data_IF_492648762246
#
_entry.id   IF_492648762246
#
_cell.length_a   1.000
_cell.length_b   1.000
_cell.length_c   1.000
_cell.angle_alpha   90.00
_cell.angle_beta   90.00
_cell.angle_gamma   90.00
#
_symmetry.space_group_name_H-M   'P 1'
#
loop_
_entity.id
_entity.type
_entity.pdbx_description
1 polymer ?
#
# COMPACT_ATOMS: atom_id res chain seq x y z
N UNK A 1 -41.88 -51.41 -75.70
CA UNK A 1 -41.13 -50.31 -73.88
C UNK A 1 -39.96 -49.71 -74.58
N UNK A 2 -39.31 -49.94 -75.28
CA UNK A 2 -37.72 -49.45 -75.56
C UNK A 2 -38.01 -47.81 -76.26
N UNK A 3 -39.23 -47.97 -77.16
CA UNK A 3 -39.11 -46.19 -77.52
C UNK A 3 -40.02 -45.30 -76.54
N UNK A 4 -40.44 -45.67 -75.47
CA UNK A 4 -41.40 -45.37 -74.72
C UNK A 4 -40.52 -43.99 -73.89
N UNK A 5 -39.52 -44.57 -73.12
CA UNK A 5 -38.16 -44.18 -72.10
C UNK A 5 -37.79 -43.10 -73.38
N UNK A 6 -37.45 -43.04 -74.18
CA UNK A 6 -36.70 -41.86 -74.80
C UNK A 6 -37.89 -40.78 -75.14
N UNK A 7 -38.92 -40.70 -75.47
CA UNK A 7 -40.04 -39.96 -75.89
C UNK A 7 -40.33 -39.46 -74.51
N UNK A 8 -40.16 -39.84 -72.86
CA UNK A 8 -40.33 -39.33 -72.03
C UNK A 8 -39.11 -38.47 -71.21
N UNK A 9 -38.01 -38.73 -71.81
CA UNK A 9 -36.71 -38.30 -71.51
C UNK A 9 -37.04 -37.05 -72.08
N UNK A 10 -37.22 -36.49 -73.50
CA UNK A 10 -37.28 -35.28 -74.34
C UNK A 10 -38.45 -34.67 -73.90
N UNK A 11 -39.72 -35.07 -73.17
CA UNK A 11 -40.48 -34.19 -72.41
C UNK A 11 -40.32 -33.74 -71.37
N UNK A 12 -39.01 -34.31 -70.55
CA UNK A 12 -38.87 -33.78 -69.20
C UNK A 12 -37.47 -32.80 -69.36
N UNK A 13 -37.24 -32.38 -70.50
CA UNK A 13 -35.67 -31.32 -71.02
C UNK A 13 -36.32 -30.14 -71.62
N UNK A 14 -37.84 -30.51 -71.74
CA UNK A 14 -38.29 -28.74 -72.73
C UNK A 14 -38.63 -27.97 -71.51
N UNK A 15 -38.87 -27.85 -70.01
CA UNK A 15 -39.54 -27.07 -69.39
C UNK A 15 -38.62 -25.94 -68.00
N UNK A 16 -37.63 -25.86 -68.29
CA UNK A 16 -36.56 -25.80 -67.53
C UNK A 16 -35.42 -24.03 -67.56
N UNK A 17 -36.13 -23.45 -69.11
CA UNK A 17 -35.10 -22.55 -69.35
C UNK A 17 -35.52 -21.29 -69.26
N UNK A 18 -36.95 -20.94 -69.93
CA UNK A 18 -37.38 -20.08 -70.56
C UNK A 18 -37.96 -18.88 -69.63
N UNK A 19 -38.48 -19.59 -68.38
CA UNK A 19 -38.77 -18.50 -67.51
C UNK A 19 -37.52 -17.27 -66.50
N UNK A 20 -36.89 -18.32 -66.57
CA UNK A 20 -35.86 -17.34 -66.48
C UNK A 20 -34.80 -16.60 -67.06
N UNK A 21 -34.65 -16.32 -68.45
CA UNK A 21 -34.32 -15.91 -69.27
C UNK A 21 -35.31 -14.43 -69.44
N UNK A 22 -36.75 -14.55 -69.00
CA UNK A 22 -37.93 -13.70 -69.47
C UNK A 22 -37.93 -12.65 -67.84
N UNK A 23 -37.76 -13.21 -66.33
CA UNK A 23 -37.21 -12.64 -65.15
C UNK A 23 -35.99 -11.47 -65.51
N UNK A 24 -34.98 -12.22 -66.37
CA UNK A 24 -33.34 -11.83 -66.00
C UNK A 24 -33.96 -10.51 -67.15
N UNK A 25 -34.46 -10.20 -68.01
CA UNK A 25 -34.79 -9.44 -68.71
C UNK A 25 -35.48 -8.51 -68.00
N UNK A 26 -37.11 -9.20 -67.72
CA UNK A 26 -37.67 -8.21 -66.92
C UNK A 26 -36.73 -7.36 -65.90
N UNK A 27 -35.89 -7.99 -65.13
CA UNK A 27 -34.98 -7.15 -64.02
C UNK A 27 -33.77 -6.12 -64.67
N UNK A 28 -33.50 -6.69 -66.27
CA UNK A 28 -32.88 -5.39 -66.91
C UNK A 28 -33.38 -4.36 -67.12
N UNK A 29 -34.90 -4.71 -67.57
CA UNK A 29 -35.72 -3.50 -68.32
C UNK A 29 -36.22 -2.45 -66.95
N UNK A 30 -36.47 -3.16 -65.98
CA UNK A 30 -36.89 -2.66 -64.73
C UNK A 30 -35.54 -2.04 -63.91
N UNK A 31 -34.38 -2.65 -63.84
CA UNK A 31 -33.32 -1.75 -63.20
C UNK A 31 -32.61 -0.67 -63.24
N UNK A 32 -33.22 0.34 -62.88
CA UNK A 32 -32.88 1.67 -62.81
C UNK A 32 -31.53 2.44 -61.91
N UNK A 33 -30.85 2.17 -62.54
CA UNK A 33 -29.34 2.63 -62.30
C UNK A 33 -29.02 4.22 -62.22
N UNK A 34 -29.09 4.91 -61.13
CA UNK A 34 -28.28 6.11 -61.32
C UNK A 34 -26.88 5.71 -61.23
N UNK A 35 -26.24 6.78 -62.21
CA UNK A 35 -24.48 7.11 -62.45
C UNK A 35 -24.03 8.06 -61.13
N UNK A 36 -23.54 6.85 -60.39
CA UNK A 36 -22.62 7.73 -59.08
C UNK A 36 -21.55 8.33 -59.55
N UNK A 37 -21.22 9.27 -59.94
CA UNK A 37 -20.51 10.20 -59.98
C UNK A 37 -19.83 10.76 -59.05
N UNK A 38 -18.99 9.68 -58.72
CA UNK A 38 -17.54 10.07 -57.37
C UNK A 38 -16.62 11.08 -58.40
N UNK A 39 -16.61 12.48 -57.72
CA UNK A 39 -15.01 12.84 -58.47
C UNK A 39 -13.91 12.70 -57.54
N UNK A 40 -13.34 12.72 -58.37
CA UNK A 40 -11.50 11.81 -58.24
C UNK A 40 -11.33 13.27 -56.91
N UNK A 41 -11.48 13.02 -55.69
CA UNK A 41 -11.15 14.30 -54.70
C UNK A 41 -11.90 14.13 -53.81
N UNK A 42 -13.16 13.66 -54.08
CA UNK A 42 -14.29 13.60 -53.10
C UNK A 42 -13.95 13.26 -51.79
N UNK A 43 -13.53 13.87 -50.27
CA UNK A 43 -13.10 13.53 -49.45
C UNK A 43 -14.51 13.68 -48.39
N UNK A 44 -15.56 12.72 -47.84
CA UNK A 44 -16.90 13.36 -47.22
C UNK A 44 -16.28 13.46 -45.77
N UNK A 45 -15.50 12.33 -45.56
CA UNK A 45 -15.09 12.75 -43.59
C UNK A 45 -13.74 12.09 -43.66
N UNK A 46 -13.15 13.71 -43.33
CA UNK A 46 -11.68 14.10 -42.62
C UNK A 46 -11.62 12.96 -41.15
N UNK A 47 -10.95 11.57 -41.35
CA UNK A 47 -10.99 11.00 -40.09
C UNK A 47 -9.82 11.92 -39.02
N UNK A 48 -10.44 12.47 -38.02
CA UNK A 48 -9.25 13.01 -37.73
C UNK A 48 -8.62 11.65 -36.70
N UNK A 49 -7.04 11.75 -36.88
CA UNK A 49 -5.71 10.93 -36.21
C UNK A 49 -6.47 10.40 -34.90
N UNK A 50 -6.92 9.13 -34.49
CA UNK A 50 -6.99 9.59 -32.90
C UNK A 50 -6.19 9.95 -32.16
N UNK A 51 -6.36 10.79 -31.38
CA UNK A 51 -5.12 11.55 -29.93
C UNK A 51 -5.42 10.10 -29.17
N UNK A 52 -3.98 9.72 -28.33
CA UNK A 52 -3.78 9.15 -27.56
C UNK A 52 -4.01 9.74 -26.44
N UNK A 53 -5.69 9.91 -25.57
CA UNK A 53 -6.14 10.23 -24.15
C UNK A 53 -5.05 9.72 -23.27
N UNK A 54 -4.62 10.76 -22.75
CA UNK A 54 -4.28 9.79 -21.02
C UNK A 54 -5.74 9.90 -20.66
N UNK A 55 -5.26 8.52 -20.26
CA UNK A 55 -6.28 7.84 -19.39
C UNK A 55 -6.55 9.09 -17.88
N UNK A 56 -7.74 9.20 -17.58
CA UNK A 56 -8.28 9.35 -16.09
C UNK A 56 -7.29 8.64 -15.09
N UNK A 57 -6.74 9.23 -14.15
CA UNK A 57 -6.97 8.09 -12.80
C UNK A 57 -8.27 7.52 -11.90
N UNK A 58 -8.42 6.38 -11.78
CA UNK A 58 -9.71 5.82 -11.18
C UNK A 58 -9.53 6.53 -9.81
N UNK A 59 -10.52 6.82 -8.55
CA UNK A 59 -10.63 7.14 -7.73
C UNK A 59 -9.91 6.24 -6.66
N UNK A 60 -10.07 4.92 -6.74
CA UNK A 60 -8.78 3.95 -5.92
C UNK A 60 -7.37 4.16 -6.29
N UNK A 61 -6.96 3.97 -7.49
CA UNK A 61 -5.74 4.43 -7.94
C UNK A 61 -4.86 5.48 -7.09
N UNK A 62 -5.57 6.37 -6.46
CA UNK A 62 -5.03 7.32 -5.46
C UNK A 62 -4.77 7.20 -4.25
N UNK A 63 -5.19 5.83 -3.88
CA UNK A 63 -4.32 5.08 -2.72
C UNK A 63 -3.70 4.06 -3.06
N UNK A 64 -3.10 4.33 -4.00
CA UNK A 64 -2.24 2.94 -4.37
C UNK A 64 -0.52 3.67 -4.59
N UNK A 65 0.97 3.29 -4.30
CA UNK A 65 1.89 3.39 -4.89
C UNK A 65 2.58 2.75 -5.66
N UNK A 66 2.64 3.22 -6.91
CA UNK A 66 2.96 1.48 -7.46
C UNK A 66 1.98 0.77 -7.68
N UNK A 67 2.50 -0.50 -7.34
CA UNK A 67 1.25 -1.71 -6.98
C UNK A 67 1.16 -2.09 -6.03
N UNK A 68 1.60 -1.40 -4.43
CA UNK A 68 1.10 -1.38 -2.91
C UNK A 68 0.10 -0.40 -2.43
N UNK A 69 -0.57 -0.71 -1.79
CA UNK A 69 -1.16 -0.09 -1.27
C UNK A 69 -0.71 1.16 -0.19
N UNK A 70 -1.57 2.65 -0.38
CA UNK A 70 -0.67 4.02 -0.14
C UNK A 70 -0.83 3.55 1.55
N UNK A 71 0.43 3.41 2.43
CA UNK A 71 0.51 3.45 4.31
C UNK A 71 -0.48 4.72 4.50
N UNK A 72 -0.86 4.38 5.48
CA UNK A 72 -2.25 5.58 6.31
C UNK A 72 -2.22 5.43 7.71
N UNK A 73 -2.62 6.02 7.86
CA UNK A 73 -2.57 6.12 10.09
C UNK A 73 -3.15 5.02 10.30
N UNK A 74 -4.01 3.83 9.95
CA UNK A 74 -4.61 2.81 10.02
C UNK A 74 -3.75 1.59 10.27
N UNK A 75 -2.55 1.55 9.47
CA UNK A 75 -1.14 0.92 9.63
C UNK A 75 -0.43 0.66 10.91
N UNK A 76 -0.81 1.66 11.55
CA UNK A 76 -0.41 2.03 12.80
C UNK A 76 -1.11 1.40 14.01
N UNK A 77 -2.31 0.88 13.45
CA UNK A 77 -2.76 0.50 14.74
C UNK A 77 -2.58 -0.63 15.43
N UNK A 78 -2.97 -0.54 16.64
CA UNK A 78 -2.27 -1.98 17.94
C UNK A 78 -3.15 -3.33 17.41
N UNK A 79 -2.04 -3.81 17.51
CA UNK A 79 -2.05 -5.56 16.63
C UNK A 79 -2.57 -6.63 17.92
N UNK A 80 -2.32 -6.34 18.90
CA UNK A 80 -3.02 -7.02 20.06
C UNK A 80 -4.34 -7.39 19.63
N UNK A 81 -4.12 -8.80 20.15
CA UNK A 81 -5.21 -9.78 19.93
C UNK A 81 -5.63 -10.81 21.53
N UNK A 82 -7.04 -10.61 21.89
CA UNK A 82 -7.55 -11.65 23.12
C UNK A 82 -7.21 -13.17 22.37
N UNK A 83 -6.93 -13.80 21.33
CA UNK A 83 -6.52 -15.35 20.77
C UNK A 83 -5.27 -15.19 20.98
N UNK A 84 -4.24 -13.86 21.87
CA UNK A 84 -3.32 -14.20 21.70
C UNK A 84 -2.97 -15.16 23.05
N UNK A 85 -1.69 -16.07 23.11
CA UNK A 85 -1.77 -16.70 24.68
C UNK A 85 -1.57 -15.84 25.42
N UNK A 86 -1.79 -16.30 26.69
CA UNK A 86 -0.91 -15.53 28.08
C UNK A 86 0.26 -16.01 28.65
N UNK A 87 0.91 -14.51 28.64
CA UNK A 87 2.67 -14.30 28.78
C UNK A 87 2.37 -14.76 30.66
N UNK A 88 3.34 -15.76 31.14
CA UNK A 88 3.54 -15.51 32.27
C UNK A 88 4.94 -15.17 32.76
N UNK A 89 4.97 -14.20 33.74
CA UNK A 89 6.05 -13.03 33.35
C UNK A 89 6.16 -13.34 35.36
N UNK A 90 7.34 -13.84 35.31
CA UNK A 90 8.19 -14.54 36.90
C UNK A 90 8.70 -12.95 37.71
N UNK A 91 7.61 -12.61 38.14
CA UNK A 91 8.55 -11.50 39.08
C UNK A 91 9.71 -11.74 40.32
N UNK A 92 9.12 -12.43 40.65
CA UNK A 92 9.79 -13.67 41.72
C UNK A 92 9.89 -15.08 41.95
N UNK A 93 10.36 -15.84 42.14
CA UNK A 93 9.84 -17.37 42.45
C UNK A 93 8.76 -18.05 43.25
N UNK A 94 8.04 -16.81 43.76
CA UNK A 94 6.41 -17.20 44.37
C UNK A 94 5.45 -16.52 44.12
N UNK A 95 5.82 -15.58 43.04
CA UNK A 95 4.29 -14.80 41.97
C UNK A 95 4.76 -14.62 40.55
N UNK A 96 3.97 -15.79 40.30
CA UNK A 96 4.19 -15.58 38.49
C UNK A 96 2.92 -14.33 38.23
N UNK A 97 2.34 -13.47 37.27
CA UNK A 97 1.52 -12.64 36.96
C UNK A 97 1.37 -13.11 35.77
N UNK A 98 0.11 -13.34 35.31
CA UNK A 98 -0.09 -14.01 34.28
C UNK A 98 -0.92 -12.54 33.22
N UNK A 99 0.17 -12.22 32.24
CA UNK A 99 -0.31 -11.35 31.30
C UNK A 99 -1.17 -11.40 30.18
N UNK A 100 -2.31 -10.95 30.15
CA UNK A 100 -3.03 -11.17 28.45
C UNK A 100 -3.25 -10.25 27.90
N UNK A 101 -2.98 -10.77 26.50
CA UNK A 101 -2.67 -9.38 25.37
C UNK A 101 -4.23 -8.18 25.29
N UNK A 102 -4.39 -7.29 25.07
CA UNK A 102 -5.49 -6.34 24.62
C UNK A 102 -6.09 -7.16 23.51
N UNK A 103 -7.05 -6.48 23.34
CA UNK A 103 -8.09 -7.13 21.93
C UNK A 103 -8.05 -5.91 20.47
N UNK A 104 -6.88 -5.93 20.46
CA UNK A 104 -6.56 -4.90 19.88
C UNK A 104 -6.96 -3.29 19.20
N UNK A 105 -6.92 -3.14 17.63
CA UNK A 105 -8.16 -1.98 17.26
C UNK A 105 -9.58 -2.37 17.82
N UNK A 106 -9.64 -3.29 17.64
CA UNK A 106 -11.12 -3.88 17.99
C UNK A 106 -12.06 -2.88 19.75
N UNK A 107 -11.03 -3.12 19.96
CA UNK A 107 -10.85 -2.45 21.59
C UNK A 107 -11.02 -1.00 22.18
N UNK A 108 -9.48 -0.48 21.42
CA UNK A 108 -9.53 0.92 21.53
C UNK A 108 -8.80 1.42 19.90
N UNK A 109 -8.75 2.51 20.32
CA UNK A 109 -8.88 4.01 18.90
C UNK A 109 -7.11 3.86 18.56
N UNK A 110 -6.40 4.71 17.68
CA UNK A 110 -4.98 5.14 17.68
C UNK A 110 -4.98 6.47 19.08
N UNK A 111 -4.38 6.87 19.05
CA UNK A 111 -3.70 7.75 19.93
C UNK A 111 -4.89 9.09 19.14
N UNK A 112 -5.47 9.96 20.41
CA UNK A 112 -6.23 10.97 19.89
C UNK A 112 -5.42 12.44 20.00
N UNK A 113 -5.95 13.34 19.27
CA UNK A 113 -5.30 15.02 19.90
C UNK A 113 -6.39 15.55 18.73
N UNK A 114 -6.48 16.88 19.59
CA UNK A 114 -7.50 17.58 19.10
C UNK A 114 -9.16 16.77 18.73
N UNK A 115 -9.48 15.73 19.64
CA UNK A 115 -10.45 14.94 18.95
C UNK A 115 -10.60 14.15 18.28
N UNK A 116 -9.29 13.91 17.47
CA UNK A 116 -8.63 12.74 15.73
C UNK A 116 -7.88 11.46 16.36
N UNK A 117 -8.37 10.70 15.92
CA UNK A 117 -6.90 10.05 16.00
C UNK A 117 -5.94 10.15 15.11
N UNK A 118 -4.71 10.38 15.70
CA UNK A 118 -3.60 11.27 15.28
C UNK A 118 -1.92 10.31 15.21
N UNK A 119 -1.77 10.01 14.55
CA UNK A 119 -0.02 9.61 14.26
C UNK A 119 0.48 11.07 13.33
N UNK A 120 1.77 11.11 13.88
CA UNK A 120 2.82 11.67 13.42
C UNK A 120 3.25 11.43 11.87
N UNK A 121 2.55 12.91 11.06
CA UNK A 121 2.59 12.21 9.67
C UNK A 121 3.77 12.30 9.22
N UNK A 122 4.62 12.80 9.26
CA UNK A 122 6.23 12.08 9.14
C UNK A 122 6.33 11.20 9.02
N UNK A 123 6.18 9.92 9.77
CA UNK A 123 6.41 9.14 10.22
C UNK A 123 5.12 8.08 8.75
N UNK A 124 4.25 8.31 8.16
CA UNK A 124 3.87 8.48 7.29
C UNK A 124 4.51 8.61 5.95
N UNK A 125 5.12 9.93 5.78
CA UNK A 125 5.37 10.55 4.77
C UNK A 125 6.63 9.77 4.16
N UNK A 126 7.57 9.28 5.45
CA UNK A 126 8.60 9.08 5.03
C UNK A 126 8.09 7.25 4.91
N UNK A 127 7.57 6.10 4.92
CA UNK A 127 6.96 5.38 4.99
C UNK A 127 6.64 4.63 3.54
N UNK A 128 6.14 6.12 3.22
CA UNK A 128 5.21 6.19 1.81
C UNK A 128 6.37 6.42 0.62
N UNK A 129 7.35 7.11 1.37
CA UNK A 129 8.43 7.55 0.15
C UNK A 129 9.40 6.49 -0.08
N UNK A 130 9.72 5.55 0.84
CA UNK A 130 10.23 4.28 1.02
C UNK A 130 9.37 3.39 -0.24
N UNK A 131 8.16 3.56 0.23
CA UNK A 131 7.62 2.65 -0.78
C UNK A 131 7.63 3.18 -2.23
N UNK A 132 7.52 4.57 -3.08
CA UNK A 132 7.32 5.12 -4.29
C UNK A 132 8.85 4.59 -4.81
N UNK A 133 10.07 4.73 -3.54
CA UNK A 133 11.39 4.98 -4.21
C UNK A 133 11.23 3.48 -4.38
N UNK A 134 11.33 1.99 -3.53
CA UNK A 134 11.92 0.83 -3.77
C UNK A 134 10.83 0.29 -4.53
N UNK A 135 9.66 0.92 -4.77
CA UNK A 135 8.54 0.11 -5.42
C UNK A 135 8.13 -0.99 -4.62
N UNK A 136 8.74 -1.49 -3.43
CA UNK A 136 8.52 -3.04 -2.83
C UNK A 136 7.60 -1.96 -1.14
N UNK A 137 6.99 -3.20 -0.73
CA UNK A 137 6.05 -3.37 0.41
C UNK A 137 6.35 -2.96 1.29
N UNK A 138 6.32 -2.04 2.18
CA UNK A 138 6.63 -1.44 3.66
C UNK A 138 6.03 -2.58 4.40
N UNK A 139 6.89 -3.19 5.58
CA UNK A 139 5.86 -4.02 6.10
C UNK A 139 6.10 -3.43 7.45
N UNK A 140 5.04 -2.52 7.83
CA UNK A 140 5.24 -2.37 9.49
C UNK A 140 5.02 -3.90 10.33
N UNK A 141 5.85 -3.82 11.42
CA UNK A 141 5.50 -4.61 12.35
C UNK A 141 5.23 -4.14 13.60
N UNK A 142 5.41 -2.78 14.24
CA UNK A 142 4.80 -2.59 15.22
C UNK A 142 4.76 -0.85 15.09
N UNK A 143 3.17 -0.55 15.64
CA UNK A 143 3.48 0.97 15.03
C UNK A 143 2.59 1.38 16.80
N UNK A 144 1.50 1.69 16.76
CA UNK A 144 1.03 2.00 18.18
C UNK A 144 0.84 0.78 18.89
N UNK A 145 0.96 0.89 20.31
CA UNK A 145 1.13 0.14 21.45
C UNK A 145 0.03 0.50 22.42
N UNK A 146 -1.36 -0.02 23.08
CA UNK A 146 -1.65 0.28 24.02
C UNK A 146 -0.65 0.00 25.36
N UNK A 147 -1.10 0.52 27.01
CA UNK A 147 -0.56 0.23 27.70
C UNK A 147 -0.75 -1.29 28.35
N UNK A 148 -1.70 -1.79 27.86
CA UNK A 148 -2.09 -3.47 27.86
C UNK A 148 -0.69 -4.19 27.25
N UNK A 149 -0.87 -3.96 25.71
CA UNK A 149 -0.40 -4.66 24.92
C UNK A 149 1.17 -4.60 25.00
N UNK A 150 1.66 -2.71 25.03
CA UNK A 150 2.91 -3.23 25.35
C UNK A 150 3.65 -3.51 26.76
N UNK A 151 2.90 -3.54 27.51
CA UNK A 151 3.07 -4.73 28.68
C UNK A 151 3.21 -5.49 28.37
N UNK A 152 2.22 -6.55 27.62
CA UNK A 152 2.37 -8.27 26.80
C UNK A 152 3.46 -8.36 26.19
N UNK A 153 3.72 -7.36 25.27
CA UNK A 153 4.99 -7.61 24.46
C UNK A 153 5.94 -7.98 24.59
N UNK A 154 6.25 -6.40 25.77
CA UNK A 154 7.60 -6.65 26.39
C UNK A 154 7.65 -6.08 27.86
N UNK A 155 7.69 -6.26 28.96
CA UNK A 155 7.63 -5.69 30.47
C UNK A 155 8.39 -5.25 30.83
N UNK A 156 9.85 -5.19 30.16
CA UNK A 156 10.87 -4.29 30.29
C UNK A 156 10.78 -2.91 30.87
N UNK A 157 11.31 -2.77 32.02
CA UNK A 157 11.14 -1.29 32.21
C UNK A 157 11.62 -0.03 31.55
N UNK A 158 12.42 -0.34 30.78
CA UNK A 158 12.89 -0.12 29.47
C UNK A 158 11.41 0.39 28.64
N UNK A 159 10.76 -0.37 28.17
CA UNK A 159 9.42 -0.36 27.54
C UNK A 159 7.97 0.41 28.21
N UNK A 160 8.85 0.81 29.14
CA UNK A 160 7.37 1.57 29.90
C UNK A 160 7.19 2.76 29.58
N UNK A 161 8.26 3.21 28.79
CA UNK A 161 8.54 4.56 28.50
C UNK A 161 8.65 4.52 26.73
N UNK A 162 8.02 3.53 26.74
CA UNK A 162 7.91 3.41 24.49
C UNK A 162 7.39 5.06 24.27
N UNK A 163 7.77 4.71 22.78
CA UNK A 163 6.77 5.93 21.80
C UNK A 163 6.03 5.84 21.07
N UNK A 164 5.63 3.83 20.77
CA UNK A 164 4.84 3.21 20.41
C UNK A 164 3.39 3.72 21.14
N UNK A 165 3.69 3.80 22.31
CA UNK A 165 2.55 4.00 23.45
C UNK A 165 1.87 5.20 22.67
N UNK A 166 2.57 6.34 22.52
CA UNK A 166 1.94 7.95 21.90
C UNK A 166 2.07 7.79 20.59
N UNK A 167 2.05 6.64 19.61
CA UNK A 167 1.92 6.40 18.36
C UNK A 167 3.36 7.52 17.73
N UNK A 168 4.21 8.01 18.33
CA UNK A 168 5.19 8.33 18.01
C UNK A 168 6.87 7.61 17.31
N UNK A 169 6.54 6.01 17.34
CA UNK A 169 7.53 4.96 17.06
C UNK A 169 7.14 4.23 15.56
N UNK A 170 7.93 3.72 14.71
CA UNK A 170 6.84 2.17 14.26
C UNK A 170 8.56 1.69 13.59
N UNK A 171 8.51 0.77 14.23
CA UNK A 171 9.03 -0.78 13.34
C UNK A 171 8.34 -1.22 12.19
N UNK A 172 9.63 -1.51 11.10
CA UNK A 172 9.22 -2.12 10.16
C UNK A 172 10.41 -2.26 9.10
N UNK A 173 9.96 -2.95 8.40
CA UNK A 173 11.17 -3.75 6.90
C UNK A 173 10.57 -3.87 5.80
N UNK A 174 11.54 -3.76 4.93
CA UNK A 174 10.90 -3.90 3.01
C UNK A 174 11.24 -5.10 2.90
N UNK A 175 9.70 -5.29 2.04
CA UNK A 175 9.45 -6.52 1.45
C UNK A 175 10.73 -6.97 0.06
N UNK A 176 11.60 -7.89 0.07
CA UNK A 176 12.42 -7.96 -0.95
C UNK A 176 13.69 -7.30 -0.44
N UNK A 177 13.91 -6.59 0.63
CA UNK A 177 14.73 -5.50 0.50
C UNK A 177 15.26 -6.27 2.35
N UNK A 178 14.95 -7.21 2.35
CA UNK A 178 15.65 -7.73 4.27
C UNK A 178 16.70 -7.70 4.21
N UNK A 179 17.64 -7.99 3.24
CA UNK A 179 19.49 -7.99 3.71
C UNK A 179 19.59 -6.65 3.13
N UNK A 180 19.17 -5.54 2.98
CA UNK A 180 19.79 -4.64 2.50
C UNK A 180 18.93 -3.47 3.59
N UNK A 181 19.00 -3.14 4.45
CA UNK A 181 18.46 -2.82 5.71
C UNK A 181 18.81 -0.91 5.51
N UNK A 182 20.29 -0.70 5.48
CA UNK A 182 21.19 0.08 5.25
C UNK A 182 20.79 1.20 4.15
N UNK A 183 20.28 0.57 2.85
CA UNK A 183 19.95 1.47 1.83
C UNK A 183 18.80 2.03 2.15
N UNK A 184 17.56 1.33 2.86
CA UNK A 184 16.50 2.24 3.94
C UNK A 184 16.74 3.22 4.52
N UNK A 185 17.74 2.78 5.02
CA UNK A 185 18.29 4.20 6.02
C UNK A 185 18.97 5.37 5.43
N UNK A 186 19.55 5.04 4.08
CA UNK A 186 19.84 5.83 3.13
C UNK A 186 19.32 7.01 2.61
N UNK A 187 17.64 6.04 1.99
CA UNK A 187 16.38 6.41 1.17
C UNK A 187 16.03 7.44 2.74
N UNK A 188 15.52 6.90 3.63
CA UNK A 188 15.34 7.89 5.09
C UNK A 188 16.72 9.04 4.99
N UNK A 189 17.27 9.17 5.43
CA UNK A 189 17.89 10.55 4.79
C UNK A 189 18.03 11.46 3.78
N UNK A 190 18.04 10.68 2.52
CA UNK A 190 17.73 11.13 1.44
C UNK A 190 16.24 12.04 1.31
N UNK A 191 15.12 11.37 2.24
CA UNK A 191 13.97 12.38 2.55
C UNK A 191 14.28 13.64 2.74
N UNK A 192 15.59 13.93 3.44
CA UNK A 192 15.49 15.28 4.16
C UNK A 192 16.89 16.34 3.68
N UNK A 193 17.11 15.44 2.49
CA UNK A 193 18.22 16.94 1.68
C UNK A 193 17.37 17.78 0.82
N UNK A 194 15.96 17.98 0.59
CA UNK A 194 15.81 18.64 -0.02
C UNK A 194 15.04 19.87 1.28
N UNK A 195 14.47 19.70 2.54
CA UNK A 195 14.44 20.58 3.52
C UNK A 195 15.40 21.76 3.41
N UNK A 196 14.88 23.07 3.52
CA UNK A 196 15.96 24.30 3.92
C UNK A 196 16.50 24.33 5.23
N UNK A 197 16.23 23.96 6.01
CA UNK A 197 17.14 24.22 7.40
C UNK A 197 17.88 23.18 7.71
N UNK A 198 19.01 23.19 7.80
CA UNK A 198 20.29 22.46 8.15
C UNK A 198 19.78 21.44 9.42
N UNK A 199 19.80 21.32 10.44
CA UNK A 199 19.09 20.65 11.60
C UNK A 199 18.15 19.61 11.37
N UNK A 200 17.45 19.76 9.91
CA UNK A 200 16.87 18.29 9.66
C UNK A 200 17.36 17.60 8.56
N UNK A 201 18.47 18.39 7.93
CA UNK A 201 19.29 17.80 6.80
C UNK A 201 20.21 16.79 7.57
N UNK A 202 20.82 17.66 8.21
CA UNK A 202 22.17 16.99 9.23
C UNK A 202 21.90 15.73 10.12
N UNK A 203 22.31 14.38 9.73
CA UNK A 203 22.11 13.53 10.67
C UNK A 203 23.56 12.96 12.02
N UNK A 204 23.56 13.04 12.47
CA UNK A 204 24.48 12.18 13.62
C UNK A 204 24.32 11.24 14.13
N UNK A 205 25.40 10.35 14.72
CA UNK A 205 25.28 9.51 15.23
C UNK A 205 25.30 9.50 16.04
N UNK A 206 24.41 8.61 17.15
CA UNK A 206 24.60 8.65 18.58
C UNK A 206 25.27 6.99 19.28
N UNK A 207 26.17 7.61 20.02
CA UNK A 207 27.33 6.83 20.57
C UNK A 207 27.12 6.79 22.03
N UNK A 208 26.20 6.92 22.57
CA UNK A 208 26.11 6.55 23.72
C UNK A 208 25.51 4.97 23.77
N UNK A 209 25.77 4.20 24.83
CA UNK A 209 25.63 2.81 25.15
C UNK A 209 24.35 2.53 25.36
N UNK A 210 23.32 3.66 25.49
CA UNK A 210 22.32 3.18 26.10
C UNK A 210 21.22 2.61 24.88
N UNK A 211 21.61 2.72 23.58
CA UNK A 211 20.94 2.82 22.34
C UNK A 211 20.48 1.32 22.26
N UNK A 212 20.62 0.02 22.65
CA UNK A 212 20.60 -1.27 22.57
C UNK A 212 20.57 -1.63 21.25
N UNK A 213 21.42 -1.18 20.73
CA UNK A 213 21.76 -1.68 19.62
C UNK A 213 23.45 -1.83 18.77
N UNK A 214 24.14 -2.98 17.78
CA UNK A 214 24.83 -2.85 17.65
C UNK A 214 25.53 -2.27 17.16
N UNK A 215 24.61 -1.50 16.26
CA UNK A 215 25.07 -0.44 14.99
C UNK A 215 24.21 0.97 15.47
N UNK A 216 25.25 1.62 15.80
CA UNK A 216 24.96 3.35 16.01
C UNK A 216 24.14 3.85 15.88
N UNK A 217 22.52 4.02 16.68
CA UNK A 217 21.90 5.49 16.23
C UNK A 217 22.39 6.34 14.82
N UNK A 218 21.21 6.74 14.33
CA UNK A 218 21.58 8.23 13.84
C UNK A 218 20.10 9.23 14.15
N UNK A 219 20.61 10.02 14.15
CA UNK A 219 19.45 11.45 14.44
C UNK A 219 19.59 12.78 14.00
N UNK A 220 18.48 13.51 13.74
CA UNK A 220 18.50 14.56 12.83
C UNK A 220 17.31 15.57 14.00
N UNK A 221 17.28 16.17 14.10
CA UNK A 221 15.75 17.60 14.71
C UNK A 221 15.12 16.54 14.83
N UNK A 222 14.38 16.05 13.73
CA UNK A 222 12.72 15.38 13.42
C UNK A 222 12.99 13.77 14.02
N UNK A 223 13.70 13.36 13.85
CA UNK A 223 13.56 11.67 13.78
C UNK A 223 15.26 10.76 14.96
N UNK A 224 14.44 10.10 15.40
CA UNK A 224 15.89 9.04 15.39
C UNK A 224 15.56 7.43 15.15
N UNK A 225 16.42 7.38 13.76
CA UNK A 225 16.95 6.10 13.25
C UNK A 225 17.92 5.18 14.32
N UNK A 226 16.77 3.25 14.28
CA UNK A 226 17.55 2.68 14.89
C UNK A 226 17.60 1.23 13.76
N UNK A 227 18.78 1.30 13.82
CA UNK A 227 18.53 -0.14 13.07
C UNK A 227 19.13 -1.90 13.60
N UNK A 228 18.52 -2.44 14.27
CA UNK A 228 18.10 -3.92 14.79
C UNK A 228 18.63 -4.80 13.81
N UNK A 229 19.67 -5.70 14.18
CA UNK A 229 20.04 -6.76 13.97
C UNK A 229 18.97 -7.45 14.12
N UNK A 230 19.35 -9.62 13.07
CA UNK A 230 18.18 -10.15 13.04
C UNK A 230 17.72 -10.85 14.50
N UNK A 231 18.90 -10.91 15.38
CA UNK A 231 18.28 -11.02 16.71
C UNK A 231 18.22 -10.44 17.33
N UNK A 232 18.65 -8.85 17.33
CA UNK A 232 18.01 -7.39 18.10
C UNK A 232 16.88 -7.20 18.54
N UNK A 233 16.30 -6.61 19.88
CA UNK A 233 15.22 -5.58 20.07
C UNK A 233 13.61 -6.86 19.77
N UNK A 234 13.74 -7.93 20.10
CA UNK A 234 12.94 -8.89 19.56
C UNK A 234 12.00 -9.11 20.95
N UNK A 235 10.81 -8.65 20.62
CA UNK A 235 9.51 -9.04 21.41
C UNK A 235 8.61 -9.72 20.71
N UNK A 236 7.12 -10.25 21.45
CA UNK A 236 6.09 -10.82 20.49
C UNK A 236 5.49 -9.74 19.11
N UNK A 237 6.07 -8.69 18.63
CA UNK A 237 5.36 -8.19 17.52
C UNK A 237 6.48 -8.22 16.53
N UNK A 238 7.34 -8.01 16.85
CA UNK A 238 7.94 -7.96 15.80
C UNK A 238 9.50 -10.15 15.62
N UNK A 239 8.55 -10.60 16.20
CA UNK A 239 9.32 -11.75 15.94
C UNK A 239 9.31 -12.05 14.92
N UNK A 240 10.15 -11.96 13.98
CA UNK A 240 10.17 -12.30 12.18
C UNK A 240 11.95 -12.14 12.22
N UNK A 241 11.93 -12.80 11.48
CA UNK A 241 14.04 -13.68 11.00
C UNK A 241 14.88 -12.56 10.44
N UNK A 242 14.37 -11.41 10.29
CA UNK A 242 15.26 -10.11 9.30
C UNK A 242 15.44 -8.98 10.28
N UNK A 243 16.57 -8.33 9.67
CA UNK A 243 16.73 -6.84 10.62
C UNK A 243 15.47 -6.10 10.35
N UNK A 244 15.04 -4.95 11.05
CA UNK A 244 13.86 -4.17 10.97
C UNK A 244 14.77 -2.75 11.17
N UNK A 245 13.78 -1.30 10.87
CA UNK A 245 14.19 -0.47 11.31
C UNK A 245 13.01 0.07 12.40
N UNK A 246 13.39 0.93 13.35
CA UNK A 246 12.57 1.91 13.86
C UNK A 246 13.26 3.01 13.96
N UNK A 247 11.91 3.79 13.60
CA UNK A 247 11.41 5.21 13.21
C UNK A 247 11.04 5.90 14.55
N UNK A 248 11.40 7.00 14.94
CA UNK A 248 11.41 7.62 16.64
C UNK A 248 11.25 8.71 16.39
N UNK A 249 9.64 9.65 16.85
CA UNK A 249 9.84 10.99 16.66
C UNK A 249 10.78 11.65 18.12
N UNK A 250 11.19 12.96 17.54
CA UNK A 250 11.92 13.51 18.06
C UNK A 250 11.32 15.51 18.55
N UNK A 251 10.82 15.45 17.57
CA UNK A 251 10.21 17.02 17.04
C UNK A 251 9.17 17.07 16.37
N UNK A 252 7.74 17.89 16.81
CA UNK A 252 6.87 17.64 16.04
C UNK A 252 6.88 19.46 15.34
N UNK A 253 7.33 19.44 14.23
CA UNK A 253 7.35 20.41 13.40
C UNK A 253 5.68 21.14 13.14
N UNK A 254 4.91 20.37 13.18
CA UNK A 254 3.34 21.24 13.40
C UNK A 254 3.07 21.82 14.49
N UNK A 255 3.53 21.26 15.53
CA UNK A 255 3.26 21.85 17.43
C UNK A 255 4.62 22.28 17.75
N UNK A 256 5.60 22.39 16.64
CA UNK A 256 6.67 23.46 17.22
C UNK A 256 7.51 22.79 18.73
N UNK A 257 7.15 21.56 19.36
CA UNK A 257 7.60 21.08 20.40
C UNK A 257 8.10 19.71 20.28
N UNK A 258 9.34 19.03 21.10
CA UNK A 258 10.23 18.16 21.45
C UNK A 258 8.93 17.08 21.52
N UNK A 259 9.01 15.96 21.17
CA UNK A 259 8.07 14.50 21.35
C UNK A 259 9.11 13.63 22.55
N UNK A 260 8.25 14.07 23.66
CA UNK A 260 8.13 12.85 24.87
C UNK A 260 7.27 12.41 24.82
N UNK A 261 7.76 10.97 25.59
CA UNK A 261 6.63 10.23 26.58
C UNK A 261 6.45 10.88 27.54
N UNK A 262 4.70 10.82 27.97
CA UNK A 262 3.79 10.98 28.85
C UNK A 262 3.00 10.13 29.57
N UNK A 263 2.77 9.69 30.33
CA UNK A 263 2.47 8.95 30.95
C UNK A 263 0.65 9.42 30.42
N UNK A 264 0.52 10.57 30.85
CA UNK A 264 -1.38 11.02 30.41
C UNK A 264 -1.43 10.36 28.71
N UNK A 265 -0.37 11.08 27.91
CA UNK A 265 -0.71 10.71 26.47
C UNK A 265 -0.66 9.21 26.62
N UNK A 266 -0.18 8.37 26.60
CA UNK A 266 0.07 6.99 26.52
C UNK A 266 -1.29 5.90 27.62
N UNK A 267 -1.85 6.44 28.35
CA UNK A 267 -2.56 6.01 29.53
C UNK A 267 -4.14 6.25 28.94
N UNK A 268 -4.05 8.25 28.47
CA UNK A 268 -5.12 8.85 28.48
C UNK A 268 -5.61 8.92 27.01
N UNK A 269 -4.42 9.27 26.33
CA UNK A 269 -4.58 9.61 25.11
C UNK A 269 -5.40 9.04 24.13
N UNK A 270 -6.20 7.71 24.07
CA UNK A 270 -7.07 7.39 23.26
C UNK A 270 -8.20 6.66 23.75
N UNK A 271 -9.15 6.57 22.78
CA UNK A 271 -10.47 5.97 23.44
C UNK A 271 -10.72 4.66 23.28
N UNK A 272 -11.51 3.79 24.20
CA UNK A 272 -11.72 2.31 24.69
C UNK A 272 -13.18 2.07 24.17
N UNK A 273 -13.51 1.05 24.29
CA UNK A 273 -14.80 0.80 23.90
C UNK A 273 -14.90 -0.93 24.51
#
# INVERSE_FOLDING_TARGET
>A
MRYYFFFLLTLLTACSGLERSEQERMRRVNAKAEEIYRLKGEKFLTIEIPKKRKREQYSFEKYTIGNHPRITKEYFRCRGSAKNPSVMLKKNTKNAICHFDCGGYDKHSLPVREEKEYIYPVLIDLLNYIQEKTQKKVVITCGHRCPVHNVYADASKKNQSSKHLIGAEVDFYVQGMEQCPKEIVDLIMNYYENVEEASYKSFARYTSADSNVSINPWYNKEIFIKLFDKNEGRDFDNNHPYPYISLQMRYDKLGKKRVLYSWHQAFNGFMRW
#
